data_IF_233324645942
#
_entry.id   IF_233324645942
#
_cell.length_a   1.000
_cell.length_b   1.000
_cell.length_c   1.000
_cell.angle_alpha   90.00
_cell.angle_beta   90.00
_cell.angle_gamma   90.00
#
_symmetry.space_group_name_H-M   'P 1'
#
loop_
_entity.id
_entity.type
_entity.pdbx_description
1 polymer ?
#
# COMPACT_ATOMS: atom_id res chain seq x y z
N UNK A 1 19.35 -59.93 -1.22
CA UNK A 1 19.91 -58.68 -0.67
C UNK A 1 19.87 -57.55 -1.43
N UNK A 2 19.32 -56.42 -0.69
CA UNK A 2 18.67 -55.15 -1.29
C UNK A 2 18.71 -54.66 -0.10
N UNK A 3 19.48 -53.35 -0.13
CA UNK A 3 19.06 -51.91 0.63
C UNK A 3 20.62 -51.09 0.21
N UNK A 4 20.11 -50.16 -0.51
CA UNK A 4 19.25 -48.55 -0.68
C UNK A 4 19.98 -48.21 0.10
N UNK A 5 20.45 -46.59 -0.55
CA UNK A 5 21.20 -45.57 -0.21
C UNK A 5 20.80 -44.41 0.44
N UNK A 6 21.75 -43.84 1.24
CA UNK A 6 21.43 -42.81 1.74
C UNK A 6 21.28 -41.44 1.54
N UNK A 7 20.25 -41.02 2.37
CA UNK A 7 19.23 -39.97 2.16
C UNK A 7 19.85 -39.11 3.34
N UNK A 8 20.72 -37.89 2.55
CA UNK A 8 21.33 -36.67 3.41
C UNK A 8 19.98 -35.63 3.85
N UNK A 9 20.01 -35.86 5.56
CA UNK A 9 18.62 -35.36 6.34
C UNK A 9 18.97 -33.19 6.17
N UNK A 10 18.56 -32.77 5.40
CA UNK A 10 18.69 -30.87 5.43
C UNK A 10 18.06 -31.27 6.93
N UNK A 11 18.78 -30.35 7.76
CA UNK A 11 18.25 -29.76 9.34
C UNK A 11 17.60 -28.61 8.35
N UNK A 12 16.47 -28.34 8.74
CA UNK A 12 15.61 -27.24 8.68
C UNK A 12 15.53 -26.73 9.85
N UNK A 13 16.60 -25.21 9.55
CA UNK A 13 16.97 -24.41 11.30
C UNK A 13 15.27 -23.76 11.26
N UNK A 14 14.86 -24.04 12.28
CA UNK A 14 13.50 -23.63 12.54
C UNK A 14 14.17 -21.83 12.81
N UNK A 15 13.68 -21.08 12.00
CA UNK A 15 13.67 -19.90 12.60
C UNK A 15 12.91 -19.02 13.70
N UNK A 16 13.21 -18.72 14.40
CA UNK A 16 12.68 -18.73 16.08
C UNK A 16 12.11 -16.90 15.29
N UNK A 17 10.65 -17.01 14.85
CA UNK A 17 10.02 -16.01 15.01
C UNK A 17 9.35 -15.16 16.24
N UNK A 18 10.42 -14.44 16.72
CA UNK A 18 10.28 -12.83 17.89
C UNK A 18 9.02 -13.06 17.62
N UNK A 19 7.69 -13.62 18.04
CA UNK A 19 6.48 -12.91 17.88
C UNK A 19 6.42 -11.41 18.28
N UNK A 20 5.91 -11.08 17.29
CA UNK A 20 5.82 -9.08 17.57
C UNK A 20 4.65 -9.72 18.83
N UNK A 21 5.18 -9.26 19.71
CA UNK A 21 3.95 -8.51 20.87
C UNK A 21 3.23 -7.74 20.67
N UNK A 22 2.04 -8.10 20.04
CA UNK A 22 1.20 -7.52 19.85
C UNK A 22 0.96 -6.83 21.03
N UNK A 23 0.98 -5.75 21.87
CA UNK A 23 0.80 -4.76 22.89
C UNK A 23 -0.48 -4.93 22.33
N UNK A 24 -1.39 -4.74 23.06
CA UNK A 24 -3.02 -4.88 22.97
C UNK A 24 -2.69 -2.65 22.95
N UNK A 25 -3.12 -2.14 21.59
CA UNK A 25 -2.90 -0.98 21.63
C UNK A 25 -4.61 -0.52 23.02
N UNK A 26 -3.40 -0.52 24.16
CA UNK A 26 -4.33 0.49 25.18
C UNK A 26 -4.89 1.71 24.67
N UNK A 27 -5.95 1.56 24.48
CA UNK A 27 -7.06 2.52 23.97
C UNK A 27 -6.65 3.53 25.21
N UNK A 28 -5.88 4.34 25.67
CA UNK A 28 -5.57 5.15 26.66
C UNK A 28 -7.05 6.60 26.33
N UNK A 29 -7.47 6.49 26.91
CA UNK A 29 -8.83 7.69 26.12
C UNK A 29 -7.78 8.47 26.66
N UNK A 30 -8.04 9.98 26.09
CA UNK A 30 -7.28 11.12 25.41
C UNK A 30 -6.98 11.58 27.21
N UNK A 31 -6.34 12.24 27.35
CA UNK A 31 -5.91 12.63 28.96
C UNK A 31 -4.34 12.09 29.36
N UNK A 32 -4.05 12.75 30.75
CA UNK A 32 -2.66 12.04 31.31
C UNK A 32 -3.03 10.53 31.97
N UNK A 33 -1.51 10.18 32.74
CA UNK A 33 -2.09 8.60 33.17
C UNK A 33 -0.54 8.50 33.69
N UNK A 34 -0.27 7.82 34.71
CA UNK A 34 -1.09 6.70 35.17
C UNK A 34 -1.56 8.09 36.68
N UNK A 35 -3.22 7.23 36.83
CA UNK A 35 -2.93 8.09 38.35
C UNK A 35 -1.95 7.86 39.08
N UNK A 36 -1.75 9.00 40.15
CA UNK A 36 -0.70 9.50 40.87
C UNK A 36 -0.97 10.40 41.50
N UNK A 37 -0.39 10.72 42.61
CA UNK A 37 -0.35 11.50 44.01
C UNK A 37 -0.31 13.07 42.85
N UNK A 38 -0.85 14.11 43.43
CA UNK A 38 -0.74 15.10 43.52
C UNK A 38 -0.44 16.18 44.04
N UNK A 39 0.13 17.18 43.70
CA UNK A 39 0.94 18.27 44.72
C UNK A 39 0.79 19.19 44.49
N UNK A 40 0.66 20.59 45.00
CA UNK A 40 0.64 22.07 45.09
C UNK A 40 1.91 22.44 44.43
N UNK A 41 2.01 23.90 43.84
CA UNK A 41 3.14 24.78 44.28
C UNK A 41 3.55 25.36 45.61
N UNK A 42 2.92 25.14 46.52
CA UNK A 42 3.26 25.52 47.60
C UNK A 42 3.85 24.09 49.29
N UNK A 43 3.52 23.53 48.67
CA UNK A 43 4.21 22.03 48.64
C UNK A 43 4.49 20.83 47.92
N UNK A 44 5.45 21.01 47.15
CA UNK A 44 6.37 20.14 46.11
C UNK A 44 6.04 18.76 46.81
N UNK A 45 6.89 17.74 45.85
CA UNK A 45 6.73 16.32 46.22
C UNK A 45 7.91 16.41 47.13
N UNK A 46 7.84 15.04 48.01
CA UNK A 46 9.12 14.67 48.81
C UNK A 46 10.00 13.76 48.16
N UNK A 47 9.32 12.68 46.91
CA UNK A 47 10.30 12.39 46.07
C UNK A 47 10.23 12.60 44.91
N UNK A 48 11.35 11.69 43.83
CA UNK A 48 10.86 12.08 42.30
C UNK A 48 10.24 11.69 41.79
N UNK A 49 9.32 12.31 41.36
CA UNK A 49 7.54 12.67 40.24
C UNK A 49 7.60 13.69 39.47
N UNK A 50 6.98 13.13 38.17
CA UNK A 50 6.86 14.19 37.46
C UNK A 50 5.31 14.81 36.96
N UNK A 51 5.50 16.19 36.70
CA UNK A 51 4.49 16.71 36.23
C UNK A 51 2.93 16.44 37.03
N UNK A 52 3.46 16.33 38.14
CA UNK A 52 1.85 15.78 39.32
C UNK A 52 1.84 17.49 40.23
N UNK A 53 2.09 18.67 39.46
CA UNK A 53 1.73 19.62 40.57
C UNK A 53 0.52 19.84 39.83
N UNK A 54 -0.83 20.63 40.36
CA UNK A 54 -1.94 20.86 39.78
C UNK A 54 -2.32 22.58 39.76
N UNK A 55 -1.27 23.07 40.60
CA UNK A 55 -1.56 24.99 40.31
C UNK A 55 -0.31 25.79 40.23
N UNK A 56 0.85 25.13 39.25
CA UNK A 56 1.85 25.88 38.98
C UNK A 56 1.49 27.03 38.24
N UNK A 57 2.19 28.37 38.77
CA UNK A 57 1.97 29.62 38.39
C UNK A 57 1.71 30.06 37.46
N UNK A 58 2.43 29.46 36.55
CA UNK A 58 3.00 30.03 34.70
C UNK A 58 2.29 28.91 33.94
N UNK A 59 2.26 27.64 34.22
CA UNK A 59 1.76 26.47 33.32
C UNK A 59 0.22 25.67 33.87
N UNK A 60 -0.05 26.30 34.87
CA UNK A 60 -1.29 25.72 35.77
C UNK A 60 -1.22 24.04 35.86
N UNK A 61 -2.29 23.43 35.57
CA UNK A 61 -2.08 21.68 35.92
C UNK A 61 -0.94 21.34 35.06
N UNK A 62 -0.12 20.38 35.53
CA UNK A 62 0.97 20.23 34.80
C UNK A 62 0.85 18.68 34.18
N UNK A 63 -0.29 18.10 34.47
CA UNK A 63 -0.43 16.75 34.33
C UNK A 63 -0.47 16.80 33.07
N UNK A 64 -1.42 17.74 32.10
CA UNK A 64 -1.71 17.88 30.76
C UNK A 64 -0.47 18.92 30.12
N UNK A 65 0.73 17.72 29.77
CA UNK A 65 2.09 18.85 29.42
C UNK A 65 2.04 18.06 28.14
N UNK A 66 1.58 17.59 27.55
CA UNK A 66 1.74 17.26 25.74
C UNK A 66 0.54 18.24 25.35
N UNK A 67 1.23 19.43 24.63
CA UNK A 67 0.24 19.80 23.70
C UNK A 67 0.95 20.44 22.40
N UNK A 68 0.46 20.75 21.63
CA UNK A 68 1.23 21.74 20.43
C UNK A 68 0.18 22.35 19.12
N UNK A 69 0.64 23.21 18.39
CA UNK A 69 -0.27 23.65 17.29
C UNK A 69 0.59 23.58 15.93
N UNK A 70 -0.26 23.98 14.96
CA UNK A 70 -0.02 24.24 13.60
C UNK A 70 1.33 25.11 13.58
N UNK A 71 2.37 24.87 13.18
CA UNK A 71 4.02 25.78 12.97
C UNK A 71 3.64 27.26 12.80
N UNK A 72 2.55 27.52 11.76
CA UNK A 72 2.43 28.88 11.46
C UNK A 72 1.94 29.58 12.08
N UNK A 73 1.16 29.32 13.15
CA UNK A 73 -0.01 29.44 14.26
C UNK A 73 0.65 30.19 15.23
N UNK A 74 0.41 31.55 15.26
CA UNK A 74 0.98 32.72 16.14
C UNK A 74 0.85 32.58 17.70
N UNK A 75 -0.46 31.85 17.42
CA UNK A 75 -1.05 31.01 19.17
C UNK A 75 -0.52 30.11 20.05
N UNK A 76 -0.85 30.28 21.18
CA UNK A 76 -0.09 29.34 22.11
C UNK A 76 -0.16 27.71 22.04
N UNK A 77 0.76 26.90 22.23
CA UNK A 77 0.35 25.61 22.29
C UNK A 77 -1.16 25.04 22.63
N UNK A 78 -2.16 23.82 22.00
CA UNK A 78 -3.49 23.36 22.77
C UNK A 78 -3.49 21.98 22.44
N UNK A 79 -4.55 21.52 22.99
CA UNK A 79 -4.85 20.02 23.62
C UNK A 79 -5.12 19.65 21.96
N UNK A 80 -6.27 20.17 21.46
CA UNK A 80 -7.05 20.01 20.46
C UNK A 80 -6.39 20.83 18.98
N UNK A 81 -5.91 20.09 17.93
CA UNK A 81 -5.40 20.72 16.78
C UNK A 81 -6.25 20.03 15.70
N UNK A 82 -6.93 20.88 15.01
CA UNK A 82 -7.31 21.06 13.81
C UNK A 82 -6.13 20.63 12.31
N UNK A 83 -6.02 20.11 11.42
CA UNK A 83 -4.60 19.46 10.77
C UNK A 83 -5.45 19.29 9.45
N UNK A 84 -5.11 20.31 8.49
CA UNK A 84 -5.01 20.03 7.09
C UNK A 84 -3.46 19.21 6.34
N UNK A 85 -3.79 19.22 5.10
CA UNK A 85 -2.63 18.36 4.39
C UNK A 85 -1.59 19.02 4.52
N UNK A 86 -0.55 18.50 4.66
CA UNK A 86 0.66 18.94 3.95
C UNK A 86 1.38 19.98 5.51
N UNK A 87 0.14 20.47 6.64
CA UNK A 87 0.49 21.21 7.48
C UNK A 87 1.96 21.08 8.45
N UNK A 88 2.85 21.15 9.25
CA UNK A 88 3.88 21.31 10.22
C UNK A 88 3.18 21.26 11.04
N UNK A 89 3.22 20.71 12.53
CA UNK A 89 2.34 20.75 13.67
C UNK A 89 3.72 20.50 14.17
N UNK A 90 4.08 21.60 15.41
CA UNK A 90 5.08 21.83 16.71
C UNK A 90 4.26 20.92 17.97
N UNK A 91 5.15 19.75 17.78
CA UNK A 91 4.65 19.45 19.58
C UNK A 91 5.64 19.97 20.34
N UNK A 92 4.74 19.84 21.83
CA UNK A 92 5.68 20.32 22.89
C UNK A 92 5.47 19.73 24.52
N UNK A 93 6.28 18.75 24.42
CA UNK A 93 6.29 18.33 25.87
C UNK A 93 6.95 18.89 26.81
N UNK A 94 5.73 19.60 27.98
CA UNK A 94 6.66 20.23 29.17
C UNK A 94 6.83 18.42 30.28
N UNK A 95 8.26 19.30 30.99
CA UNK A 95 8.98 18.44 31.88
C UNK A 95 9.10 19.18 33.06
N UNK A 96 8.74 18.77 34.67
CA UNK A 96 9.10 19.02 35.46
C UNK A 96 9.37 17.97 36.85
N UNK A 97 10.48 17.69 37.28
CA UNK A 97 10.68 17.09 38.34
C UNK A 97 10.06 17.84 39.31
N UNK A 98 8.90 16.94 40.05
CA UNK A 98 8.53 18.13 41.38
C UNK A 98 8.94 17.65 43.00
N UNK A 99 10.01 16.93 42.62
CA UNK A 99 10.66 16.98 44.15
C UNK A 99 10.90 18.58 44.00
N UNK A 100 10.79 18.36 46.31
CA UNK A 100 11.35 19.80 46.34
C UNK A 100 12.67 20.21 46.07
N UNK A 101 13.00 20.89 46.45
CA UNK A 101 14.84 21.94 46.17
C UNK A 101 15.64 21.05 47.49
N UNK A 102 15.14 21.34 48.69
CA UNK A 102 15.64 21.16 49.43
C UNK A 102 16.30 19.92 49.36
N UNK A 103 15.32 18.97 49.07
CA UNK A 103 16.06 17.59 48.99
C UNK A 103 16.97 16.99 47.84
N UNK A 104 17.71 18.14 47.19
CA UNK A 104 18.43 17.70 46.23
C UNK A 104 18.21 16.18 45.70
N UNK A 105 16.88 16.49 45.31
CA UNK A 105 17.16 14.59 44.11
C UNK A 105 16.88 15.18 43.21
N UNK A 106 17.64 13.74 42.45
CA UNK A 106 17.93 13.72 41.26
C UNK A 106 17.48 12.90 39.84
N UNK A 107 16.56 13.01 39.00
CA UNK A 107 16.00 11.81 38.37
C UNK A 107 17.09 11.40 37.29
N UNK A 108 16.82 10.29 37.34
CA UNK A 108 17.99 9.46 36.50
C UNK A 108 17.95 8.62 35.42
N UNK A 109 18.27 8.72 34.31
CA UNK A 109 18.15 8.09 32.97
C UNK A 109 16.72 8.29 32.07
N UNK A 110 16.13 10.17 32.55
CA UNK A 110 15.81 10.50 32.51
C UNK A 110 15.28 10.56 30.61
N UNK A 111 13.58 10.16 30.31
CA UNK A 111 14.24 10.49 28.94
C UNK A 111 12.31 10.79 28.21
N UNK A 112 12.05 11.29 27.29
CA UNK A 112 10.92 11.82 26.62
C UNK A 112 10.64 10.83 25.14
N UNK A 113 9.44 10.35 25.19
CA UNK A 113 8.87 9.54 23.97
C UNK A 113 8.13 9.84 23.94
N UNK A 114 7.85 9.92 22.30
CA UNK A 114 6.27 10.74 22.01
C UNK A 114 6.19 9.76 20.84
N UNK A 115 4.97 8.83 21.10
CA UNK A 115 4.18 7.68 19.69
C UNK A 115 3.41 8.74 19.20
N UNK A 116 3.39 8.54 17.79
CA UNK A 116 2.56 8.99 16.40
C UNK A 116 1.77 7.99 15.92
N UNK A 117 0.57 8.56 15.76
CA UNK A 117 -0.49 7.58 14.96
C UNK A 117 0.12 7.22 13.49
N UNK A 118 0.51 6.17 13.67
CA UNK A 118 0.57 5.37 12.05
C UNK A 118 -0.25 4.89 11.00
N UNK A 119 -1.14 4.65 11.63
CA UNK A 119 -2.47 4.34 10.98
C UNK A 119 -3.84 5.67 10.74
N UNK A 120 -4.13 5.88 9.56
CA UNK A 120 -4.91 7.08 9.08
C UNK A 120 -6.19 7.26 9.26
N UNK A 121 -6.06 7.94 10.20
CA UNK A 121 -7.65 8.52 10.77
C UNK A 121 -8.11 9.64 11.12
N UNK A 122 -9.72 10.12 10.87
CA UNK A 122 -10.00 11.67 10.76
C UNK A 122 -9.88 12.47 12.24
N UNK A 123 -9.83 11.35 13.13
CA UNK A 123 -9.46 11.47 14.55
C UNK A 123 -8.68 10.81 15.29
N UNK A 124 -7.14 11.34 15.70
CA UNK A 124 -6.39 10.31 16.10
C UNK A 124 -5.44 11.21 17.44
N UNK A 125 -4.76 10.46 18.51
CA UNK A 125 -3.33 11.31 18.98
C UNK A 125 -2.35 10.71 18.93
N UNK A 126 -1.63 11.92 19.47
CA UNK A 126 -0.38 10.99 20.10
C UNK A 126 0.01 11.18 21.29
N UNK A 127 1.07 10.55 21.81
CA UNK A 127 0.59 10.25 22.69
C UNK A 127 2.51 10.65 23.96
N UNK A 128 2.65 11.31 24.39
CA UNK A 128 4.14 11.58 25.04
C UNK A 128 4.14 10.90 26.20
N UNK A 129 5.54 10.22 26.75
CA UNK A 129 6.33 9.83 27.42
C UNK A 129 7.29 10.22 28.45
N UNK A 130 7.17 10.65 29.59
CA UNK A 130 8.43 10.93 30.36
C UNK A 130 8.44 9.57 31.24
N UNK A 131 9.74 9.34 30.88
CA UNK A 131 10.69 8.26 32.42
C UNK A 131 11.61 8.66 32.87
N UNK A 132 11.39 8.07 33.64
CA UNK A 132 13.02 8.10 34.86
C UNK A 132 12.99 6.86 35.80
N UNK A 133 14.25 6.07 35.60
CA UNK A 133 14.59 4.99 36.23
C UNK A 133 14.19 5.01 37.38
N UNK A 134 14.04 6.11 38.34
CA UNK A 134 14.28 6.18 40.02
C UNK A 134 12.83 7.08 40.10
N UNK A 135 12.02 7.58 39.05
CA UNK A 135 10.72 8.18 39.25
C UNK A 135 9.56 7.63 39.90
N UNK A 136 8.84 8.20 40.94
CA UNK A 136 7.75 7.20 41.18
C UNK A 136 6.60 8.57 40.58
N UNK A 137 5.42 7.78 39.83
CA UNK A 137 5.59 5.97 39.15
C UNK A 137 6.94 6.57 37.55
N UNK A 138 7.27 5.62 37.65
CA UNK A 138 8.42 5.35 36.65
C UNK A 138 8.26 5.74 35.10
N UNK A 139 6.74 6.27 34.82
CA UNK A 139 6.35 6.93 33.63
C UNK A 139 5.31 7.71 34.35
N UNK A 140 5.33 9.13 33.28
CA UNK A 140 3.79 9.30 32.85
C UNK A 140 3.90 9.43 31.54
N UNK A 141 2.56 9.47 31.39
CA UNK A 141 2.14 9.96 29.95
C UNK A 141 1.29 11.04 29.38
N UNK A 142 0.70 11.76 28.67
CA UNK A 142 -0.19 12.58 28.48
C UNK A 142 -0.51 12.18 26.87
N UNK A 143 -1.29 12.66 26.25
CA UNK A 143 -2.06 12.89 24.89
C UNK A 143 -2.35 14.03 24.48
N UNK A 144 -2.09 14.21 22.76
CA UNK A 144 -3.08 15.42 22.27
C UNK A 144 -3.76 14.53 20.94
N UNK A 145 -4.41 15.81 20.94
CA UNK A 145 -5.43 15.16 20.03
C UNK A 145 -5.72 16.12 18.31
N UNK A 146 -5.68 15.41 17.51
CA UNK A 146 -5.88 15.69 16.06
C UNK A 146 -7.32 15.13 15.38
N UNK A 147 -7.42 16.29 14.73
CA UNK A 147 -8.78 16.53 13.91
C UNK A 147 -8.38 16.64 12.66
N UNK A 148 -9.53 15.98 11.48
CA UNK A 148 -8.86 16.45 10.01
C UNK A 148 -10.03 16.15 9.33
N UNK A 149 -10.25 16.86 8.11
CA UNK A 149 -11.41 16.46 7.27
C UNK A 149 -11.68 15.15 6.40
N UNK A 150 -10.13 14.47 6.27
CA UNK A 150 -9.70 13.14 5.98
C UNK A 150 -9.28 12.07 6.39
N UNK A 151 -8.94 11.09 6.73
CA UNK A 151 -7.45 10.36 6.81
C UNK A 151 -6.55 11.09 6.88
N UNK A 152 -5.76 11.19 7.71
CA UNK A 152 -4.40 11.52 7.80
C UNK A 152 -3.11 10.28 8.59
N UNK A 153 -2.64 10.93 8.45
CA UNK A 153 -0.70 9.99 9.34
C UNK A 153 -0.26 11.27 9.68
N UNK A 154 1.18 11.26 11.15
CA UNK A 154 1.36 12.37 11.53
C UNK A 154 2.85 11.44 11.07
N UNK A 155 3.73 12.12 10.12
CA UNK A 155 5.06 11.88 10.47
C UNK A 155 6.07 12.74 10.76
N UNK A 156 7.01 12.29 11.64
CA UNK A 156 7.77 12.69 12.57
C UNK A 156 8.87 13.40 11.40
N UNK A 157 9.96 14.73 11.38
CA UNK A 157 10.61 15.43 10.60
C UNK A 157 12.05 15.11 11.43
N UNK A 158 13.18 14.24 11.33
CA UNK A 158 14.43 14.11 11.89
C UNK A 158 14.46 15.07 11.64
N UNK A 159 15.82 15.45 12.90
CA UNK A 159 16.32 16.06 13.50
C UNK A 159 15.80 17.59 13.94
N UNK A 160 14.51 17.42 14.05
CA UNK A 160 13.89 18.46 14.43
C UNK A 160 13.41 18.03 16.34
N UNK A 161 13.66 17.29 16.47
CA UNK A 161 13.96 17.29 18.46
C UNK A 161 14.82 18.09 19.27
N UNK A 162 14.14 18.73 19.80
CA UNK A 162 14.69 19.95 20.69
C UNK A 162 14.32 19.85 22.69
N UNK A 163 15.59 20.40 22.92
CA UNK A 163 15.25 20.61 24.52
C UNK A 163 14.98 22.06 24.18
N UNK A 164 14.83 22.42 25.45
CA UNK A 164 14.52 23.87 25.97
C UNK A 164 14.46 23.79 27.17
N UNK A 165 15.60 24.87 27.83
CA UNK A 165 15.10 25.39 29.48
C UNK A 165 16.16 26.38 29.71
N UNK A 166 15.91 26.34 31.25
CA UNK A 166 17.31 28.00 31.31
C UNK A 166 18.45 27.87 31.32
N UNK A 167 19.08 26.75 30.56
CA UNK A 167 20.63 26.75 30.04
C UNK A 167 20.36 26.37 28.37
N UNK A 168 19.84 25.28 28.21
CA UNK A 168 19.66 25.23 26.42
C UNK A 168 18.49 26.18 25.70
N UNK A 169 18.72 26.61 24.65
CA UNK A 169 17.90 27.33 23.96
C UNK A 169 17.64 26.61 22.75
N UNK A 170 17.17 25.14 22.80
CA UNK A 170 16.96 24.73 21.63
C UNK A 170 18.19 23.52 20.85
N UNK A 171 18.42 22.73 22.29
CA UNK A 171 19.84 21.86 22.09
C UNK A 171 19.05 20.89 21.10
N UNK A 172 20.31 20.16 20.00
CA UNK A 172 19.44 19.24 19.56
C UNK A 172 19.24 17.55 20.20
N UNK A 173 18.08 17.28 20.81
CA UNK A 173 18.09 15.77 20.68
C UNK A 173 18.35 14.25 20.21
N UNK A 174 18.30 13.54 20.25
CA UNK A 174 18.18 12.22 19.99
C UNK A 174 16.65 11.67 18.94
N UNK A 175 16.50 11.38 17.80
CA UNK A 175 15.37 10.99 16.65
C UNK A 175 15.09 9.53 17.59
N UNK A 176 15.82 9.26 18.35
CA UNK A 176 14.95 8.06 18.93
C UNK A 176 14.15 8.65 19.85
N UNK A 177 13.55 9.84 20.13
CA UNK A 177 12.62 10.66 20.68
C UNK A 177 11.12 9.78 20.30
N UNK A 178 11.26 9.15 19.25
CA UNK A 178 9.79 8.87 18.09
C UNK A 178 9.86 7.06 18.75
N UNK A 179 10.87 6.98 18.98
CA UNK A 179 10.93 5.01 19.41
C UNK A 179 10.83 4.32 20.92
N UNK A 180 10.87 3.61 20.76
CA UNK A 180 10.73 2.95 22.10
C UNK A 180 11.80 3.04 23.24
N UNK A 181 12.88 3.58 22.61
CA UNK A 181 13.97 3.75 23.61
C UNK A 181 13.56 5.15 23.95
N UNK A 182 13.41 6.26 23.16
CA UNK A 182 13.38 7.63 23.53
C UNK A 182 14.16 8.62 23.57
N UNK A 183 14.44 9.78 23.63
CA UNK A 183 15.71 10.55 23.91
C UNK A 183 15.70 10.85 25.36
N UNK A 184 17.23 10.73 25.49
CA UNK A 184 17.80 11.29 26.99
C UNK A 184 17.57 12.86 27.15
N UNK A 185 17.08 13.76 28.65
CA UNK A 185 17.14 14.73 28.29
C UNK A 185 17.53 15.02 29.78
N UNK A 186 18.30 16.47 30.22
CA UNK A 186 18.84 16.50 31.14
C UNK A 186 18.75 18.39 31.13
N UNK A 187 19.44 18.57 32.28
CA UNK A 187 19.40 20.13 32.90
C UNK A 187 20.76 21.03 32.03
N UNK A 188 22.05 20.65 32.35
CA UNK A 188 23.05 21.48 31.62
C UNK A 188 23.79 20.36 30.81
N UNK A 189 23.50 18.88 30.69
CA UNK A 189 24.16 18.23 29.12
C UNK A 189 23.35 17.19 29.47
N UNK A 190 23.31 16.78 28.14
CA UNK A 190 21.92 15.60 27.64
C UNK A 190 22.59 14.23 28.18
N UNK A 191 22.23 13.84 29.90
CA UNK A 191 22.91 12.79 30.42
C UNK A 191 21.82 11.57 31.09
N UNK A 192 20.53 13.01 30.71
CA UNK A 192 19.75 11.69 31.50
C UNK A 192 19.37 11.92 33.42
N UNK A 193 20.28 13.53 33.50
CA UNK A 193 20.23 14.04 34.82
C UNK A 193 19.41 14.69 34.87
N UNK A 194 17.97 14.72 35.64
CA UNK A 194 16.98 16.27 35.63
C UNK A 194 17.15 16.28 37.14
N UNK A 195 17.28 17.49 38.04
CA UNK A 195 16.93 17.66 39.17
C UNK A 195 15.72 18.19 39.56
N UNK A 196 15.31 17.92 40.64
CA UNK A 196 13.98 18.29 41.38
C UNK A 196 13.98 19.95 41.73
N UNK A 197 12.90 20.67 41.31
CA UNK A 197 12.38 22.00 41.13
C UNK A 197 12.71 22.67 39.88
N UNK A 198 11.64 23.76 39.66
CA UNK A 198 10.46 24.38 38.92
C UNK A 198 11.97 25.38 38.01
N UNK A 199 13.28 25.29 38.04
CA UNK A 199 14.18 26.15 37.57
C UNK A 199 14.86 25.34 36.79
N UNK A 200 14.75 23.87 36.86
CA UNK A 200 15.38 22.97 36.11
C UNK A 200 14.38 22.11 35.22
N UNK A 201 13.09 22.72 34.80
CA UNK A 201 12.22 22.21 33.99
C UNK A 201 12.36 23.11 33.22
N UNK A 202 11.56 22.80 32.12
CA UNK A 202 11.80 22.80 30.64
C UNK A 202 10.69 22.08 29.79
N UNK A 203 10.71 22.20 28.40
CA UNK A 203 10.14 21.47 27.32
C UNK A 203 10.88 20.89 26.29
N UNK A 204 10.46 19.61 25.90
CA UNK A 204 10.76 18.70 24.61
C UNK A 204 9.88 19.50 23.58
N UNK A 205 10.60 19.59 22.07
CA UNK A 205 10.03 19.98 20.75
C UNK A 205 10.00 19.16 19.86
N UNK A 206 9.13 18.87 19.01
CA UNK A 206 9.70 17.96 17.80
C UNK A 206 8.34 18.58 16.54
N UNK A 207 9.09 18.40 15.43
CA UNK A 207 7.96 18.79 14.29
C UNK A 207 7.86 17.46 13.98
N UNK A 208 6.37 17.51 13.25
CA UNK A 208 5.27 16.75 12.74
C UNK A 208 4.87 17.19 11.06
N UNK A 209 5.14 16.28 10.16
CA UNK A 209 4.40 16.88 9.44
C UNK A 209 2.83 16.29 8.58
N UNK A 210 1.96 16.66 8.65
CA UNK A 210 0.49 15.82 8.25
C UNK A 210 0.65 15.09 7.05
N UNK A 211 -0.06 14.34 6.57
CA UNK A 211 0.02 13.58 5.10
C UNK A 211 -1.34 13.06 5.07
N UNK A 212 -2.51 13.73 4.79
CA UNK A 212 -3.74 13.15 4.46
C UNK A 212 -3.48 12.84 2.93
N UNK A 213 -3.34 11.10 2.65
CA UNK A 213 -3.21 11.47 1.38
C UNK A 213 -4.65 11.09 0.27
N UNK A 214 -4.42 12.10 -0.84
CA UNK A 214 -5.24 12.87 -1.97
C UNK A 214 -6.63 11.88 -1.61
N UNK A 215 -8.13 12.58 -2.29
CA UNK A 215 -8.74 12.16 -2.42
C UNK A 215 -8.18 11.17 -3.38
N UNK A 216 -8.48 10.29 -3.65
CA UNK A 216 -8.26 9.09 -4.82
C UNK A 216 -9.27 9.77 -5.66
N UNK A 217 -8.69 10.67 -6.69
CA UNK A 217 -9.08 11.16 -8.42
C UNK A 217 -9.48 10.23 -8.81
N UNK A 218 -11.13 9.62 -9.59
CA UNK A 218 -11.08 8.52 -9.99
C UNK A 218 -10.90 8.74 -11.59
N UNK A 219 -10.42 7.81 -12.51
CA UNK A 219 -9.45 7.87 -13.64
C UNK A 219 -10.31 6.58 -13.97
N UNK A 220 -10.57 6.59 -15.17
CA UNK A 220 -11.01 5.65 -16.15
C UNK A 220 -10.98 5.96 -17.10
N UNK A 221 -10.47 4.70 -18.23
CA UNK A 221 -10.30 4.83 -19.69
C UNK A 221 -10.82 3.83 -20.45
N UNK A 222 -11.25 3.80 -21.66
CA UNK A 222 -10.99 2.63 -22.47
C UNK A 222 -9.41 3.35 -23.19
N UNK A 223 -8.18 2.07 -23.24
CA UNK A 223 -6.82 2.68 -23.63
C UNK A 223 -6.86 1.66 -24.99
N UNK A 224 -7.71 1.02 -24.96
CA UNK A 224 -7.02 0.24 -26.53
C UNK A 224 -7.98 -1.07 -26.20
N UNK A 225 -8.75 -0.69 -27.80
CA UNK A 225 -9.88 -1.96 -28.43
C UNK A 225 -8.83 -3.05 -29.22
N UNK A 226 -8.01 -3.91 -28.60
CA UNK A 226 -7.72 -5.49 -29.05
C UNK A 226 -8.60 -6.20 -30.20
N UNK A 227 -8.24 -6.09 -31.82
CA UNK A 227 -9.07 -6.87 -32.14
C UNK A 227 -8.40 -7.78 -33.23
N UNK A 228 -8.57 -9.15 -33.04
CA UNK A 228 -7.88 -10.12 -33.76
C UNK A 228 -8.74 -10.64 -34.80
N UNK A 229 -8.81 -10.24 -36.45
CA UNK A 229 -9.54 -10.85 -37.27
C UNK A 229 -8.69 -12.29 -37.44
N UNK A 230 -9.86 -13.40 -37.78
CA UNK A 230 -9.42 -14.69 -37.66
C UNK A 230 -10.23 -15.31 -39.25
N UNK A 231 -9.87 -16.24 -39.72
CA UNK A 231 -10.58 -16.90 -40.48
C UNK A 231 -11.89 -17.32 -40.61
N UNK A 232 -12.73 -17.07 -41.54
CA UNK A 232 -14.15 -17.32 -41.54
C UNK A 232 -14.74 -16.40 -40.83
N UNK A 233 -14.45 -14.95 -41.16
CA UNK A 233 -14.87 -13.95 -40.70
C UNK A 233 -15.12 -13.75 -39.31
N UNK A 234 -14.15 -14.33 -38.37
CA UNK A 234 -14.13 -14.43 -36.78
C UNK A 234 -13.59 -13.20 -36.51
N UNK A 235 -13.86 -12.42 -35.64
CA UNK A 235 -13.49 -11.94 -34.68
C UNK A 235 -12.96 -12.27 -33.23
N UNK A 236 -11.70 -12.25 -32.34
CA UNK A 236 -11.18 -12.25 -31.22
C UNK A 236 -11.51 -10.51 -30.44
N UNK A 237 -11.68 -10.18 -29.60
CA UNK A 237 -11.82 -9.12 -29.54
C UNK A 237 -11.09 -8.81 -27.84
N UNK A 238 -10.38 -7.83 -27.22
CA UNK A 238 -10.34 -7.23 -25.80
C UNK A 238 -10.11 -6.10 -25.80
N UNK A 239 -10.85 -5.62 -24.01
CA UNK A 239 -10.27 -4.21 -24.19
C UNK A 239 -8.73 -4.16 -23.02
N UNK A 240 -7.95 -3.18 -23.48
CA UNK A 240 -7.17 -2.60 -21.95
C UNK A 240 -7.68 -1.62 -21.55
N UNK A 241 -8.04 -1.77 -20.14
CA UNK A 241 -8.54 -0.18 -19.51
C UNK A 241 -8.25 0.18 -18.75
N UNK A 242 -7.93 1.21 -18.01
CA UNK A 242 -7.67 2.47 -16.55
C UNK A 242 -8.44 2.58 -15.51
N UNK A 243 -8.63 1.97 -14.13
CA UNK A 243 -9.29 1.91 -13.42
C UNK A 243 -8.62 2.34 -12.02
N UNK A 244 -8.49 3.46 -11.49
CA UNK A 244 -7.91 4.11 -10.77
C UNK A 244 -8.75 4.69 -9.92
N UNK A 245 -8.37 5.46 -8.56
CA UNK A 245 -8.32 6.43 -7.43
C UNK A 245 -10.25 6.13 -7.45
N UNK A 246 -10.76 4.75 -7.17
CA UNK A 246 -11.53 3.89 -6.62
C UNK A 246 -12.81 4.12 -8.20
N UNK A 247 -12.55 4.02 -9.06
CA UNK A 247 -13.32 4.28 -10.09
C UNK A 247 -13.26 2.09 -10.55
N UNK A 248 -14.16 1.23 -10.55
CA UNK A 248 -14.52 -0.07 -10.30
C UNK A 248 -14.95 -0.49 -11.74
N UNK A 249 -14.92 -1.42 -12.52
CA UNK A 249 -14.62 -1.35 -13.69
C UNK A 249 -16.21 -2.74 -13.34
N UNK A 250 -17.33 -2.11 -14.18
CA UNK A 250 -18.64 -3.11 -14.08
C UNK A 250 -18.55 -4.44 -15.42
N UNK A 251 -18.80 -3.24 -16.49
CA UNK A 251 -19.17 -4.58 -17.81
C UNK A 251 -18.32 -3.67 -19.26
N UNK A 252 -18.76 -4.02 -20.34
CA UNK A 252 -18.43 -3.76 -21.36
C UNK A 252 -19.52 -3.94 -22.98
N UNK A 253 -19.96 -3.40 -23.15
CA UNK A 253 -20.94 -3.51 -24.74
C UNK A 253 -19.56 -3.52 -25.80
N UNK A 254 -19.73 -4.41 -26.56
CA UNK A 254 -19.11 -4.74 -27.88
C UNK A 254 -19.98 -4.48 -29.09
N UNK A 255 -20.35 -3.41 -29.90
CA UNK A 255 -20.97 -3.40 -30.56
C UNK A 255 -20.44 -3.11 -31.95
N UNK A 256 -20.41 -4.41 -32.44
CA UNK A 256 -19.91 -5.10 -33.47
C UNK A 256 -19.78 -4.60 -35.23
N UNK A 257 -20.16 -3.21 -35.57
CA UNK A 257 -20.87 -2.70 -36.35
C UNK A 257 -21.23 -2.75 -37.77
N UNK A 258 -22.18 -4.22 -37.08
CA UNK A 258 -23.26 -4.68 -38.40
C UNK A 258 -24.89 -4.58 -37.84
N UNK A 259 -24.85 -4.26 -36.57
CA UNK A 259 -25.95 -4.35 -35.97
C UNK A 259 -26.26 -4.77 -34.83
N UNK A 260 -25.49 -5.94 -34.44
CA UNK A 260 -25.27 -6.49 -33.28
C UNK A 260 -24.54 -5.90 -32.49
N UNK A 261 -24.63 -6.66 -31.02
CA UNK A 261 -23.67 -6.44 -29.84
C UNK A 261 -23.44 -7.12 -28.87
N UNK A 262 -22.46 -7.14 -27.98
CA UNK A 262 -22.59 -8.47 -26.96
C UNK A 262 -22.18 -8.13 -25.29
N UNK A 263 -22.81 -7.93 -24.31
CA UNK A 263 -22.75 -6.77 -23.10
C UNK A 263 -22.16 -8.58 -22.32
N UNK A 264 -20.84 -7.68 -21.83
CA UNK A 264 -20.49 -9.14 -20.87
C UNK A 264 -19.78 -8.19 -19.61
N UNK A 265 -19.22 -8.80 -18.31
CA UNK A 265 -18.67 -8.15 -17.82
C UNK A 265 -17.17 -8.88 -17.66
N UNK A 266 -17.02 -9.46 -18.54
CA UNK A 266 -15.51 -10.13 -18.76
C UNK A 266 -14.90 -8.72 -19.93
N UNK A 267 -13.62 -8.53 -20.20
CA UNK A 267 -12.86 -7.96 -20.33
C UNK A 267 -13.15 -8.21 -22.47
N UNK A 268 -13.62 -9.52 -22.75
CA UNK A 268 -13.32 -9.71 -24.07
C UNK A 268 -14.76 -10.59 -24.59
N UNK A 269 -14.88 -10.81 -25.51
CA UNK A 269 -16.06 -11.01 -26.68
C UNK A 269 -15.63 -11.46 -28.22
N UNK A 270 -16.05 -12.38 -28.63
CA UNK A 270 -16.58 -13.01 -30.06
C UNK A 270 -17.46 -13.09 -30.39
N UNK A 271 -17.15 -12.71 -31.93
CA UNK A 271 -18.24 -12.35 -33.25
C UNK A 271 -17.56 -12.77 -34.80
N UNK A 272 -18.59 -13.39 -34.94
CA UNK A 272 -18.63 -13.78 -36.32
C UNK A 272 -20.11 -13.61 -37.52
N UNK A 273 -18.83 -12.65 -38.53
CA UNK A 273 -19.40 -11.80 -39.62
C UNK A 273 -20.41 -12.76 -40.39
N UNK A 274 -21.62 -12.55 -40.86
CA UNK A 274 -22.57 -12.92 -41.88
C UNK A 274 -21.76 -12.82 -43.16
N UNK A 275 -21.77 -11.53 -43.72
CA UNK A 275 -21.00 -10.98 -44.90
C UNK A 275 -19.44 -10.42 -44.44
N UNK A 276 -19.08 -10.51 -46.05
CA UNK A 276 -17.53 -9.84 -46.27
C UNK A 276 -17.76 -8.35 -46.45
N UNK A 277 -17.11 -7.61 -45.41
CA UNK A 277 -17.02 -5.91 -45.49
C UNK A 277 -16.04 -5.45 -44.55
N UNK A 278 -16.31 -4.20 -44.07
CA UNK A 278 -15.15 -3.33 -42.96
C UNK A 278 -16.37 -2.86 -42.50
N UNK A 279 -15.72 -3.55 -40.67
CA UNK A 279 -16.95 -3.35 -39.41
C UNK A 279 -15.69 -2.40 -38.59
N UNK A 280 -16.70 -1.31 -38.19
CA UNK A 280 -16.29 -0.38 -37.42
C UNK A 280 -16.74 -1.13 -35.77
N UNK A 281 -15.69 -1.50 -35.06
CA UNK A 281 -16.22 -2.18 -33.67
C UNK A 281 -16.38 -0.90 -32.45
N UNK A 282 -16.79 -0.51 -31.74
CA UNK A 282 -17.00 0.22 -30.69
C UNK A 282 -17.20 -0.69 -29.19
N UNK A 283 -15.94 0.01 -28.09
CA UNK A 283 -16.93 -1.30 -27.01
C UNK A 283 -16.85 -0.09 -25.93
N UNK A 284 -18.03 0.15 -25.40
CA UNK A 284 -17.76 1.02 -24.30
C UNK A 284 -18.40 0.27 -22.95
N UNK A 285 -17.23 1.18 -22.30
CA UNK A 285 -16.77 0.35 -21.23
C UNK A 285 -17.55 0.79 -19.80
N UNK A 286 -18.35 0.37 -18.80
CA UNK A 286 -19.16 0.99 -17.82
C UNK A 286 -17.96 0.73 -16.34
N UNK A 287 -17.92 1.85 -15.52
CA UNK A 287 -17.09 2.01 -14.74
C UNK A 287 -18.21 2.40 -13.22
N UNK A 288 -18.20 1.92 -12.31
CA UNK A 288 -18.88 2.88 -11.13
C UNK A 288 -17.86 3.68 -10.36
N UNK A 289 -18.05 5.03 -10.09
CA UNK A 289 -17.34 5.66 -9.63
C UNK A 289 -18.00 6.63 -8.11
N UNK A 290 -18.31 5.66 -7.11
CA UNK A 290 -18.54 6.83 -6.36
C UNK A 290 -19.77 6.32 -5.85
N UNK A 291 -20.71 5.34 -6.34
CA UNK A 291 -22.30 4.70 -6.43
C UNK A 291 -22.23 4.91 -8.25
N UNK A 292 -21.94 5.66 -8.45
CA UNK A 292 -22.48 6.52 -10.20
C UNK A 292 -21.70 6.12 -11.58
N UNK A 293 -22.53 5.29 -11.85
CA UNK A 293 -22.05 5.14 -13.19
C UNK A 293 -21.34 6.01 -14.42
N UNK A 294 -20.26 5.34 -14.72
CA UNK A 294 -20.21 6.12 -15.89
C UNK A 294 -19.22 5.39 -16.97
N UNK A 295 -18.70 5.78 -17.90
CA UNK A 295 -18.49 5.21 -19.36
C UNK A 295 -17.60 6.10 -19.99
N UNK A 296 -16.76 4.73 -20.76
CA UNK A 296 -15.68 5.25 -21.73
C UNK A 296 -15.35 4.38 -22.46
N UNK A 297 -15.19 4.84 -24.28
CA UNK A 297 -15.39 4.07 -25.29
C UNK A 297 -14.20 4.18 -26.10
N UNK A 298 -14.09 3.35 -26.89
CA UNK A 298 -12.58 2.67 -27.84
C UNK A 298 -12.97 2.24 -28.70
N UNK A 299 -12.68 1.99 -29.64
CA UNK A 299 -12.99 1.72 -31.37
C UNK A 299 -11.77 1.08 -32.12
N UNK A 300 -11.97 -0.14 -32.77
CA UNK A 300 -10.96 -0.65 -33.80
C UNK A 300 -11.89 -1.27 -35.51
N UNK A 301 -11.50 -1.12 -35.89
CA UNK A 301 -12.00 -1.56 -37.54
C UNK A 301 -10.88 -2.72 -37.79
N UNK A 302 -12.02 -3.54 -38.33
CA UNK A 302 -11.58 -4.96 -39.14
C UNK A 302 -11.86 -5.15 -40.60
N UNK A 303 -11.40 -5.64 -41.77
CA UNK A 303 -11.87 -6.05 -43.01
C UNK A 303 -12.17 -7.30 -43.22
N UNK A 304 -13.21 -7.93 -44.07
CA UNK A 304 -12.69 -9.14 -44.60
C UNK A 304 -13.62 -9.34 -45.78
N UNK A 305 -12.46 -10.25 -46.56
CA UNK A 305 -12.48 -9.89 -48.42
C UNK A 305 -13.00 -11.01 -48.48
N UNK A 306 -13.46 -11.83 -49.69
CA UNK A 306 -13.11 -13.07 -50.21
C UNK A 306 -11.29 -13.02 -51.28
N UNK A 307 -10.88 -14.03 -50.43
CA UNK A 307 -9.69 -14.53 -51.74
C UNK A 307 -10.83 -15.48 -52.14
N UNK A 308 -10.78 -14.66 -53.68
CA UNK A 308 -11.36 -15.21 -54.74
C UNK A 308 -11.13 -16.85 -54.71
N UNK A 309 -11.85 -18.05 -55.32
CA UNK A 309 -11.15 -19.34 -55.56
C UNK A 309 -10.35 -19.44 -56.40
N UNK A 310 -8.60 -20.05 -56.22
CA UNK A 310 -7.79 -20.07 -56.94
C UNK A 310 -8.91 -21.20 -58.00
N UNK A 311 -9.29 -20.84 -59.30
CA UNK A 311 -9.89 -22.32 -59.70
C UNK A 311 -8.67 -22.66 -60.08
N UNK A 312 -8.58 -23.84 -60.30
CA UNK A 312 -7.42 -24.66 -61.06
C UNK A 312 -7.88 -24.85 -62.65
N UNK A 313 -7.05 -23.91 -63.46
CA UNK A 313 -7.33 -23.92 -64.87
C UNK A 313 -7.47 -25.67 -65.35
N UNK A 314 -7.99 -26.39 -65.29
CA UNK A 314 -7.76 -27.22 -66.26
C UNK A 314 -7.43 -27.14 -67.77
N UNK A 315 -7.01 -26.72 -68.17
CA UNK A 315 -5.95 -26.91 -69.40
C UNK A 315 -6.40 -27.90 -70.40
N UNK A 316 -7.62 -27.71 -71.49
CA UNK A 316 -8.17 -28.42 -72.57
C UNK A 316 -7.06 -28.82 -73.55
N UNK A 317 -6.15 -29.41 -73.21
CA UNK A 317 -5.15 -29.98 -74.57
C UNK A 317 -5.96 -30.09 -75.87
N UNK A 318 -5.75 -30.01 -76.69
CA UNK A 318 -6.40 -29.65 -77.94
C UNK A 318 -5.60 -29.91 -78.84
N UNK A 319 -5.44 -31.34 -78.75
CA UNK A 319 -4.32 -32.18 -80.18
C UNK A 319 -4.64 -33.60 -79.78
N UNK A 320 -5.33 -34.32 -80.70
CA UNK A 320 -5.23 -35.71 -81.24
C UNK A 320 -3.69 -36.08 -81.59
N UNK A 321 -3.24 -37.12 -80.38
CA UNK A 321 -2.14 -37.60 -80.57
C UNK A 321 -2.73 -39.13 -81.98
N UNK A 322 -2.04 -38.77 -83.33
CA UNK A 322 -1.92 -39.42 -84.62
C UNK A 322 -0.91 -40.78 -84.31
N UNK A 323 -1.33 -41.58 -83.66
CA UNK A 323 -1.01 -42.87 -83.76
C UNK A 323 -1.46 -44.00 -85.14
N UNK A 324 -0.71 -43.38 -86.12
CA UNK A 324 -0.61 -44.48 -87.21
C UNK A 324 -0.32 -45.65 -86.67
N UNK A 325 -0.60 -46.81 -87.34
CA UNK A 325 -0.47 -48.53 -87.56
C UNK A 325 1.15 -48.71 -87.39
N UNK A 326 1.69 -48.58 -86.12
CA UNK A 326 3.73 -48.88 -86.58
C UNK A 326 4.14 -48.25 -85.09
N UNK A 327 4.07 -49.30 -83.32
CA UNK A 327 4.56 -48.72 -82.51
C UNK A 327 4.04 -49.75 -81.31
N UNK A 328 4.30 -50.85 -81.50
CA UNK A 328 3.95 -52.05 -80.68
C UNK A 328 5.21 -52.22 -80.10
N UNK A 329 5.91 -52.57 -79.07
CA UNK A 329 7.18 -52.92 -78.22
C UNK A 329 7.44 -51.81 -77.03
N UNK A 330 7.04 -51.91 -75.50
CA UNK A 330 7.80 -51.23 -74.68
C UNK A 330 6.80 -51.25 -73.54
N UNK A 331 6.73 -52.44 -72.65
CA UNK A 331 6.88 -51.58 -71.06
C UNK A 331 5.08 -52.06 -70.51
N UNK A 332 4.89 -52.77 -70.86
CA UNK A 332 3.80 -53.80 -69.90
C UNK A 332 4.54 -54.27 -69.29
N UNK A 333 5.12 -53.82 -67.82
CA UNK A 333 6.30 -54.20 -67.36
C UNK A 333 6.29 -53.06 -65.74
N UNK A 334 4.95 -53.13 -64.75
CA UNK A 334 5.45 -52.93 -63.40
C UNK A 334 3.97 -52.44 -62.53
N UNK A 335 3.01 -53.15 -63.24
CA UNK A 335 1.51 -52.74 -62.41
C UNK A 335 1.24 -54.15 -62.02
N UNK A 336 2.12 -55.39 -61.44
CA UNK A 336 1.48 -56.58 -61.20
C UNK A 336 2.45 -57.16 -60.01
N UNK A 337 2.98 -56.99 -59.36
CA UNK A 337 4.67 -57.31 -58.75
C UNK A 337 3.83 -57.00 -56.99
N UNK A 338 3.14 -55.66 -56.34
CA UNK A 338 2.92 -55.38 -54.85
C UNK A 338 1.46 -55.57 -54.27
N UNK A 339 1.21 -56.43 -55.18
CA UNK A 339 -0.65 -56.56 -54.39
C UNK A 339 -0.33 -57.89 -54.93
N UNK A 340 0.50 -58.73 -54.61
CA UNK A 340 0.62 -60.16 -53.85
C UNK A 340 0.99 -60.52 -52.82
N UNK A 341 2.32 -59.83 -52.26
CA UNK A 341 3.07 -60.47 -51.10
C UNK A 341 2.50 -59.49 -49.72
N UNK A 342 1.42 -59.28 -49.79
CA UNK A 342 0.11 -58.73 -48.62
C UNK A 342 -0.68 -59.44 -47.95
N UNK A 343 -1.12 -60.62 -49.01
CA UNK A 343 -2.12 -61.49 -48.37
C UNK A 343 -1.49 -62.42 -47.67
N UNK A 344 -0.75 -62.86 -48.15
CA UNK A 344 0.47 -63.99 -47.88
C UNK A 344 0.61 -64.15 -46.23
N UNK A 345 1.44 -62.77 -45.34
CA UNK A 345 1.58 -62.62 -44.04
C UNK A 345 0.61 -62.66 -43.05
N UNK A 346 -0.69 -62.34 -43.69
CA UNK A 346 -1.44 -62.46 -42.26
C UNK A 346 -2.68 -63.68 -42.41
N UNK A 347 -2.51 -64.92 -42.73
CA UNK A 347 -3.00 -66.05 -42.66
C UNK A 347 -2.25 -67.33 -42.15
N UNK A 348 -0.97 -66.58 -41.63
CA UNK A 348 -0.03 -68.26 -41.29
C UNK A 348 0.68 -67.19 -39.54
N UNK A 349 -0.02 -66.75 -38.87
CA UNK A 349 0.25 -66.56 -37.49
C UNK A 349 -0.77 -66.87 -36.95
N UNK A 350 -1.56 -68.09 -36.49
CA UNK A 350 -1.43 -68.72 -35.03
C UNK A 350 -2.86 -68.62 -34.51
N UNK A 351 -3.41 -69.40 -34.58
CA UNK A 351 -3.56 -70.83 -34.21
C UNK A 351 -2.67 -71.14 -33.06
#
# INVERSE_FOLDING_TARGET
MRLFASKRNKLLALALVVGLALVPAVRVAAGWGPDRPTFTWAAPANYITFNSITNNPVVGDERPFLAGKVATNPGNVVDNINVNDNDVVSLRVFYHNNAREDLNLVATNTRVKIFLPTIPATRTWATSFIVADNATPRAVSDTVDFSGARPFTLEYMPGTAQLWNNIFRGAALSDDIVTNTGALIGFDSINGRVPGCERFSGYVTIKVKVNMPGALTPAYACDLLNVDARDNRRVDANVDFTATGGAIFKNVNFAWGDGQSTLTSKTSAKHQYAKDGNYNIHATLTFDVGGTDKTATCSASVSFKQNKPVVKEVTKVTTLPNTGAGGIVGLFAGASGLAGLGHYFVTRRRG
#
